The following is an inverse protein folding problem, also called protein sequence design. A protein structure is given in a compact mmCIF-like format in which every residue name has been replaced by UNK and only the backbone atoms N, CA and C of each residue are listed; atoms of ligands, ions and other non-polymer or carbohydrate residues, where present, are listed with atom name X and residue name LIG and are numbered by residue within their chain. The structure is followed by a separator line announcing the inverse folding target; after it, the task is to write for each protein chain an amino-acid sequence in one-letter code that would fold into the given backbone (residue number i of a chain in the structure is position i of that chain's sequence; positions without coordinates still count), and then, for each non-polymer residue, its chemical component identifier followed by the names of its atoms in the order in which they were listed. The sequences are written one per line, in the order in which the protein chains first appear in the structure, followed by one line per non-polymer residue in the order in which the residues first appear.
data_IF_303544583511
#
_entry.id   IF_303544583511
#
_cell.length_a   1.000
_cell.length_b   1.000
_cell.length_c   1.000
_cell.angle_alpha   90.00
_cell.angle_beta   90.00
_cell.angle_gamma   90.00
#
_symmetry.space_group_name_H-M   'P 1'
#
loop_
_entity.id
_entity.type
_entity.pdbx_description
1 polymer ?
#
# COMPACT_ATOMS: atom_id res chain seq x y z
N UNK A 1 -11.97 17.79 -3.99
CA UNK A 1 -10.88 16.55 -4.46
C UNK A 1 -9.99 16.64 -2.87
N UNK A 2 -9.56 15.32 -2.66
CA UNK A 2 -8.32 15.41 -2.00
C UNK A 2 -6.81 15.53 -2.70
N UNK A 3 -6.13 16.64 -2.29
CA UNK A 3 -4.88 17.38 -2.67
C UNK A 3 -3.79 16.64 -2.01
N UNK A 4 -2.79 16.18 -3.17
CA UNK A 4 -1.54 15.75 -2.50
C UNK A 4 -1.85 14.37 -3.41
N UNK A 5 -3.37 13.48 -3.74
CA UNK A 5 -3.04 11.70 -4.08
C UNK A 5 -3.31 12.25 -5.36
N UNK A 6 -2.76 10.83 -5.73
CA UNK A 6 -3.60 10.72 -6.94
C UNK A 6 -4.73 9.92 -7.43
N UNK A 7 -5.62 9.78 -6.28
CA UNK A 7 -6.79 9.46 -6.39
C UNK A 7 -7.42 7.86 -6.83
N UNK A 8 -6.05 7.44 -7.29
CA UNK A 8 -6.25 5.63 -7.33
C UNK A 8 -5.20 4.96 -7.03
N UNK A 9 -5.55 3.61 -6.88
CA UNK A 9 -4.86 3.03 -6.31
C UNK A 9 -4.64 1.45 -7.20
N UNK A 10 -4.05 1.42 -8.00
CA UNK A 10 -3.62 -0.26 -8.94
C UNK A 10 -3.62 -1.18 -8.11
N UNK A 11 -4.80 -1.74 -8.34
CA UNK A 11 -4.81 -3.95 -7.70
C UNK A 11 -4.36 -4.75 -9.05
N UNK A 12 -3.21 -5.29 -8.78
CA UNK A 12 -2.98 -5.88 -9.91
C UNK A 12 -2.58 -7.67 -9.06
N UNK A 13 -3.28 -8.82 -9.74
CA UNK A 13 -3.37 -9.97 -9.54
C UNK A 13 -2.19 -10.61 -10.57
N UNK A 14 -1.09 -11.05 -9.59
CA UNK A 14 -0.31 -11.84 -10.71
C UNK A 14 -0.38 -12.87 -11.07
N UNK A 15 -1.17 -13.77 -10.42
CA UNK A 15 -2.24 -14.89 -10.87
C UNK A 15 -2.79 -15.39 -12.03
N UNK A 16 -3.79 -14.43 -11.90
CA UNK A 16 -4.48 -14.17 -12.84
C UNK A 16 -4.43 -12.77 -14.14
N UNK A 17 -3.23 -12.29 -14.05
CA UNK A 17 -3.00 -11.25 -14.84
C UNK A 17 -3.86 -10.14 -14.83
N UNK A 18 -4.78 -9.68 -14.19
CA UNK A 18 -5.67 -9.31 -14.06
C UNK A 18 -5.57 -7.32 -12.98
N UNK A 19 -5.67 -6.38 -13.72
CA UNK A 19 -5.27 -4.99 -13.33
C UNK A 19 -6.79 -4.50 -13.44
N UNK A 20 -6.94 -3.77 -11.94
CA UNK A 20 -8.12 -3.28 -11.68
C UNK A 20 -7.48 -1.67 -11.22
N UNK A 21 -8.62 -0.72 -11.11
CA UNK A 21 -8.41 0.67 -10.58
C UNK A 21 -8.99 1.14 -9.41
N UNK A 22 -8.64 1.11 -8.47
CA UNK A 22 -9.88 1.33 -7.09
C UNK A 22 -9.79 2.81 -6.47
N UNK A 23 -10.97 3.79 -6.80
CA UNK A 23 -10.41 4.74 -5.96
C UNK A 23 -10.22 4.82 -4.70
N UNK A 24 -9.57 5.77 -4.41
CA UNK A 24 -9.06 5.98 -2.88
C UNK A 24 -10.31 6.67 -2.02
N UNK A 25 -10.10 5.72 -1.09
CA UNK A 25 -11.35 6.79 -0.25
C UNK A 25 -10.57 8.10 0.81
N UNK A 26 -11.13 8.64 0.75
CA UNK A 26 -10.94 9.98 1.12
C UNK A 26 -11.02 9.94 2.77
N UNK A 27 -11.67 9.50 3.04
CA UNK A 27 -11.61 9.22 4.80
C UNK A 27 -10.97 8.76 5.16
N UNK A 28 -10.50 7.30 4.64
CA UNK A 28 -8.85 6.23 4.91
C UNK A 28 -7.79 7.24 4.50
N UNK A 29 -7.48 8.24 3.39
CA UNK A 29 -6.42 8.77 3.32
C UNK A 29 -6.06 9.60 4.44
N UNK A 30 -6.84 10.50 4.68
CA UNK A 30 -7.33 11.15 5.53
C UNK A 30 -6.50 10.67 7.06
N UNK A 31 -7.16 9.30 7.38
CA UNK A 31 -6.63 8.81 8.81
C UNK A 31 -5.06 7.84 8.45
N UNK A 32 -4.58 7.64 7.42
CA UNK A 32 -3.46 7.31 7.39
C UNK A 32 -2.50 8.08 6.47
N UNK A 33 -2.90 8.82 6.09
CA UNK A 33 -1.78 9.92 5.54
C UNK A 33 -1.47 9.13 3.99
N UNK A 34 -1.34 7.92 3.67
CA UNK A 34 -0.55 7.05 2.67
C UNK A 34 0.50 6.69 3.04
N UNK A 35 1.31 6.33 1.94
CA UNK A 35 2.58 5.53 2.22
C UNK A 35 2.55 4.38 3.03
N UNK A 36 3.32 4.47 3.92
CA UNK A 36 3.92 3.21 5.36
C UNK A 36 2.46 2.42 5.77
N UNK A 37 1.25 3.86 6.27
CA UNK A 37 0.02 3.92 7.11
C UNK A 37 -0.69 3.26 5.86
N UNK A 38 -1.01 3.65 4.52
CA UNK A 38 -1.92 2.94 4.24
C UNK A 38 -1.28 1.45 3.63
N UNK A 39 -0.33 1.30 3.42
CA UNK A 39 -0.01 0.01 3.27
C UNK A 39 -0.18 -1.22 4.68
N UNK A 40 0.34 -0.79 5.78
CA UNK A 40 -0.34 -1.23 7.26
C UNK A 40 -1.94 -1.12 7.33
N UNK A 41 -2.13 -0.51 7.00
CA UNK A 41 -4.03 -0.16 7.24
C UNK A 41 -4.37 -1.87 6.12
N UNK A 42 -3.89 -1.75 4.80
CA UNK A 42 -4.49 -2.80 4.16
C UNK A 42 -3.95 -4.08 4.70
N UNK A 43 -2.96 -4.38 4.70
CA UNK A 43 -2.33 -5.12 5.60
C UNK A 43 -3.05 -6.18 6.23
N UNK A 44 -3.74 -4.84 7.27
CA UNK A 44 -4.22 -5.52 8.34
C UNK A 44 -5.59 -5.80 8.01
N UNK A 45 -6.85 -5.23 7.16
CA UNK A 45 -7.85 -5.80 6.69
C UNK A 45 -8.02 -6.65 5.73
N UNK A 46 -6.49 -6.87 4.87
CA UNK A 46 -7.02 -8.06 3.67
C UNK A 46 -6.41 -9.20 3.70
N UNK A 47 -5.07 -8.79 4.58
CA UNK A 47 -4.01 -10.15 5.06
C UNK A 47 -4.49 -11.22 6.31
N UNK A 48 -5.08 -12.55 5.75
CA UNK A 48 -5.24 -13.11 6.69
C UNK A 48 -3.92 -13.65 7.38
N UNK A 49 -4.05 -13.69 8.84
CA UNK A 49 -3.16 -13.52 10.04
C UNK A 49 -2.02 -14.68 9.74
N UNK A 50 -2.91 -15.94 8.86
CA UNK A 50 -1.47 -16.96 9.33
C UNK A 50 -1.29 -17.56 7.60
N UNK A 51 -1.19 -16.75 6.78
CA UNK A 51 -0.57 -17.01 5.21
C UNK A 51 0.83 -17.05 5.67
N UNK A 52 1.29 -18.28 5.09
CA UNK A 52 2.93 -18.30 4.59
C UNK A 52 3.20 -16.96 3.52
N UNK A 53 4.50 -16.24 4.19
CA UNK A 53 5.06 -14.68 3.82
C UNK A 53 5.40 -14.91 2.34
N UNK A 54 5.70 -16.12 2.21
CA UNK A 54 6.46 -16.73 0.63
C UNK A 54 5.34 -17.31 -0.37
N UNK A 55 3.86 -17.52 -0.18
CA UNK A 55 2.99 -17.71 -0.65
C UNK A 55 2.55 -16.84 -1.61
N UNK A 56 1.52 -17.07 -2.54
CA UNK A 56 0.94 -16.24 -3.62
C UNK A 56 -0.06 -15.22 -3.02
N UNK A 57 -0.57 -15.92 -1.75
CA UNK A 57 -1.73 -15.35 -0.45
C UNK A 57 -0.95 -13.64 0.37
N UNK A 58 0.02 -13.84 -0.11
CA UNK A 58 1.50 -12.42 0.70
C UNK A 58 0.50 -11.22 -0.36
N UNK A 59 0.58 -9.89 0.19
CA UNK A 59 0.39 -8.90 -0.52
C UNK A 59 1.59 -8.33 -0.41
N UNK A 60 2.01 -7.64 -1.53
CA UNK A 60 3.25 -6.73 -1.50
C UNK A 60 2.63 -5.05 -2.16
N UNK A 61 2.90 -4.35 -1.50
CA UNK A 61 2.54 -3.07 -1.15
C UNK A 61 3.28 -1.90 -1.47
N UNK A 62 2.83 -0.85 -2.67
CA UNK A 62 4.10 -0.25 -2.81
C UNK A 62 3.10 1.35 -2.63
N UNK A 63 3.80 1.96 -1.59
CA UNK A 63 2.84 3.62 -1.42
C UNK A 63 4.00 4.50 -1.46
N UNK A 64 3.22 5.45 -1.60
CA UNK A 64 3.85 6.66 -1.36
C UNK A 64 3.12 8.25 -0.69
N UNK A 65 3.57 8.62 -0.08
CA UNK A 65 3.21 10.02 0.55
C UNK A 65 2.43 10.94 -0.24
N UNK A 66 1.97 11.63 0.34
CA UNK A 66 0.79 12.94 -0.50
C UNK A 66 1.61 13.85 -0.50
N UNK A 67 3.06 14.06 -0.28
CA UNK A 67 3.94 15.02 -1.02
C UNK A 67 4.81 14.63 -2.00
N UNK A 68 4.46 13.15 -2.14
CA UNK A 68 5.60 12.75 -3.47
C UNK A 68 5.54 13.47 -4.62
N UNK A 69 6.04 13.28 -5.28
CA UNK A 69 5.79 14.24 -6.55
C UNK A 69 5.67 15.61 -6.68
N UNK A 70 5.62 15.91 -5.58
CA UNK A 70 5.12 17.85 -5.30
C UNK A 70 6.78 18.43 -5.28
N UNK A 71 6.70 19.89 -5.69
CA UNK A 71 7.80 20.52 -5.34
C UNK A 71 8.84 20.27 -4.17
N UNK A 72 7.86 20.10 -3.01
CA UNK A 72 8.88 19.85 -1.48
C UNK A 72 9.93 19.10 -1.51
N UNK A 73 11.30 19.98 -1.27
CA UNK A 73 12.49 19.36 -1.21
C UNK A 73 12.76 17.90 -0.62
N UNK A 74 13.14 17.05 -1.10
CA UNK A 74 13.70 15.88 -0.35
C UNK A 74 12.04 14.73 -0.29
N UNK A 75 10.70 15.33 -0.87
CA UNK A 75 9.59 14.32 -0.69
C UNK A 75 9.53 13.30 -1.31
N UNK A 76 10.53 12.39 -2.22
CA UNK A 76 10.86 11.41 -3.18
C UNK A 76 10.72 10.07 -2.43
N UNK A 77 10.00 10.01 -1.22
CA UNK A 77 10.03 8.50 -0.46
C UNK A 77 8.83 7.57 -1.09
N UNK A 78 8.92 6.34 -1.12
CA UNK A 78 8.28 5.59 -1.17
C UNK A 78 8.50 4.40 -0.29
N UNK A 79 7.39 3.06 0.23
CA UNK A 79 7.16 2.02 0.94
C UNK A 79 6.81 1.16 0.44
N UNK A 80 7.80 -0.26 0.75
CA UNK A 80 7.37 -0.92 0.09
C UNK A 80 7.10 -2.13 1.16
N UNK A 81 5.66 -2.99 1.23
CA UNK A 81 5.39 -3.39 2.75
C UNK A 81 4.78 -5.00 2.33
N UNK A 82 5.05 -5.81 2.89
CA UNK A 82 4.12 -7.06 2.98
C UNK A 82 4.33 -7.91 4.24
N UNK A 83 4.47 -8.96 4.61
CA UNK A 83 4.17 -10.28 5.49
C UNK A 83 5.51 -10.33 5.50
N UNK A 84 6.60 -10.15 6.37
CA UNK A 84 7.75 -10.59 6.44
C UNK A 84 8.57 -12.53 6.50
N UNK A 85 9.17 -12.29 5.30
CA UNK A 85 9.35 -14.06 5.65
C UNK A 85 10.29 -14.01 6.72
N UNK A 86 11.25 -13.31 6.96
CA UNK A 86 12.42 -13.48 8.35
C UNK A 86 11.44 -13.38 9.31
N UNK A 87 10.45 -12.09 9.88
CA UNK A 87 10.30 -12.23 11.18
C UNK A 87 8.78 -12.73 11.07
N UNK A 88 7.82 -13.06 10.50
CA UNK A 88 6.47 -13.40 10.37
C UNK A 88 5.75 -12.06 10.57
N UNK A 89 5.83 -11.43 10.63
CA UNK A 89 5.05 -10.23 10.95
C UNK A 89 5.16 -8.59 9.88
N UNK A 90 4.69 -7.89 9.87
CA UNK A 90 4.92 -6.31 8.92
C UNK A 90 6.23 -6.17 8.75
N UNK A 91 6.87 -6.52 7.40
CA UNK A 91 7.73 -5.61 7.05
C UNK A 91 7.86 -5.11 6.05
N UNK A 92 8.68 -3.44 6.08
CA UNK A 92 8.59 -2.51 5.29
C UNK A 92 10.15 -2.00 4.69
#
# INVERSE_FOLDING_TARGET
MLHGYGGQILRVDLTTGKIRREKTDAHHMLKVIGGRGLNSWRLYEELKRDVDPLSPDNLLLIGVGPLTGTLLTSSAYMTISGKSPLTGILGD
#
